data_IF_290289234651
#
_entry.id   IF_290289234651
#
_cell.length_a   1.000
_cell.length_b   1.000
_cell.length_c   1.000
_cell.angle_alpha   90.00
_cell.angle_beta   90.00
_cell.angle_gamma   90.00
#
_symmetry.space_group_name_H-M   'P 1'
#
loop_
_entity.id
_entity.type
_entity.pdbx_description
1 polymer ?
#
# COMPACT_ATOMS: atom_id res chain seq x y z
N UNK A 1 -20.26 -61.58 23.87
CA UNK A 1 -19.71 -60.18 22.67
C UNK A 1 -18.53 -59.87 23.35
N UNK A 2 -17.44 -59.94 22.33
CA UNK A 2 -16.68 -59.18 22.56
C UNK A 2 -15.59 -59.11 21.41
N UNK A 3 -16.00 -57.65 20.98
CA UNK A 3 -15.53 -57.75 18.95
C UNK A 3 -14.03 -56.90 19.17
N UNK A 4 -13.42 -57.92 18.75
CA UNK A 4 -11.71 -57.60 18.68
C UNK A 4 -11.60 -57.01 17.25
N UNK A 5 -11.38 -55.42 17.77
CA UNK A 5 -10.82 -53.97 16.48
C UNK A 5 -9.10 -54.98 15.97
N UNK A 6 -8.80 -55.16 15.18
CA UNK A 6 -7.29 -55.54 14.50
C UNK A 6 -6.98 -53.91 14.20
N UNK A 7 -6.01 -53.21 14.67
CA UNK A 7 -5.28 -52.02 14.47
C UNK A 7 -3.74 -52.99 13.31
N UNK A 8 -4.51 -52.46 12.26
CA UNK A 8 -3.08 -52.54 11.07
C UNK A 8 -2.43 -51.28 10.92
N UNK A 9 -1.07 -51.98 11.43
CA UNK A 9 -0.30 -50.67 11.23
C UNK A 9 0.46 -50.77 9.44
N UNK A 10 0.44 -49.77 9.28
CA UNK A 10 0.50 -49.33 7.67
C UNK A 10 1.78 -47.93 7.60
N UNK A 11 2.97 -49.32 7.81
CA UNK A 11 4.87 -48.70 7.40
C UNK A 11 4.61 -47.91 6.15
N UNK A 12 5.34 -47.24 5.79
CA UNK A 12 5.60 -46.60 4.67
C UNK A 12 6.29 -45.66 4.82
N UNK A 13 7.46 -45.82 4.45
CA UNK A 13 8.61 -44.39 3.80
C UNK A 13 9.63 -43.69 4.94
N UNK A 14 10.86 -44.39 4.99
CA UNK A 14 12.02 -43.85 5.50
C UNK A 14 12.66 -42.56 4.32
N UNK A 15 12.35 -41.50 4.97
CA UNK A 15 12.80 -40.60 4.39
C UNK A 15 13.12 -39.51 5.26
N UNK A 16 14.44 -39.50 5.43
CA UNK A 16 15.30 -37.89 6.34
C UNK A 16 14.65 -37.46 7.84
N UNK A 17 15.32 -38.32 8.84
CA UNK A 17 14.99 -37.14 10.22
C UNK A 17 15.34 -35.63 10.29
N UNK A 18 14.76 -35.11 9.52
CA UNK A 18 14.77 -33.58 9.91
C UNK A 18 13.15 -33.52 10.68
N UNK A 19 13.52 -32.56 11.57
CA UNK A 19 12.33 -32.79 12.37
C UNK A 19 11.18 -31.74 11.58
N UNK A 20 10.20 -32.79 11.01
CA UNK A 20 8.79 -31.86 10.46
C UNK A 20 7.91 -32.30 11.96
N UNK A 21 8.28 -31.75 13.38
CA UNK A 21 7.41 -31.56 14.14
C UNK A 21 6.30 -29.92 13.62
N UNK A 22 5.57 -29.79 14.73
CA UNK A 22 4.50 -28.23 14.19
C UNK A 22 5.28 -27.42 13.61
N UNK A 23 6.76 -26.94 14.26
CA UNK A 23 7.59 -25.74 13.66
C UNK A 23 7.48 -26.07 11.78
N UNK A 24 7.73 -27.19 11.18
CA UNK A 24 7.99 -27.29 9.70
C UNK A 24 6.73 -27.00 9.43
N UNK A 25 5.10 -27.61 9.81
CA UNK A 25 4.12 -26.91 8.93
C UNK A 25 3.70 -25.14 9.46
N UNK A 26 4.20 -25.02 10.37
CA UNK A 26 4.01 -23.57 10.50
C UNK A 26 4.85 -22.55 10.04
N UNK A 27 6.47 -23.14 9.54
CA UNK A 27 6.87 -21.99 8.75
C UNK A 27 6.90 -22.37 7.54
N UNK A 28 6.35 -23.54 7.11
CA UNK A 28 6.09 -24.10 5.32
C UNK A 28 4.35 -23.64 5.17
N UNK A 29 3.51 -23.14 5.47
CA UNK A 29 2.35 -22.50 5.30
C UNK A 29 2.45 -20.91 5.91
N UNK A 30 3.52 -20.27 6.64
CA UNK A 30 3.05 -18.90 7.22
C UNK A 30 3.05 -18.49 5.89
N UNK A 31 1.79 -17.05 5.76
CA UNK A 31 1.75 -16.31 5.49
C UNK A 31 1.89 -14.98 6.43
N UNK A 32 2.76 -13.97 5.88
CA UNK A 32 3.00 -12.76 6.82
C UNK A 32 2.06 -11.48 5.96
N UNK A 33 2.15 -10.55 7.28
CA UNK A 33 1.52 -9.35 6.70
C UNK A 33 2.43 -8.93 5.08
N UNK A 34 3.89 -8.66 5.40
CA UNK A 34 5.03 -8.76 4.06
C UNK A 34 4.33 -9.54 2.75
N UNK A 35 3.75 -10.25 2.90
CA UNK A 35 3.34 -11.33 1.93
C UNK A 35 2.04 -10.68 1.37
N UNK A 36 1.44 -9.89 2.22
CA UNK A 36 -0.03 -9.43 1.65
C UNK A 36 -0.17 -7.57 1.11
N UNK A 37 1.36 -6.73 2.06
CA UNK A 37 1.45 -5.59 1.60
C UNK A 37 2.64 -5.57 0.44
N UNK A 38 3.58 -6.34 0.99
CA UNK A 38 4.78 -6.39 0.64
C UNK A 38 5.39 -5.13 -0.17
N UNK A 39 5.76 -4.61 -1.16
CA UNK A 39 6.48 -3.36 -1.50
C UNK A 39 5.46 -2.14 -1.66
N UNK A 40 4.19 -1.98 -1.09
CA UNK A 40 3.29 -1.18 -0.53
C UNK A 40 3.32 -0.78 0.34
N UNK A 41 4.41 -1.18 1.61
CA UNK A 41 5.18 -0.42 2.85
C UNK A 41 5.71 0.94 1.61
N UNK A 42 5.44 1.87 3.66
CA UNK A 42 6.12 2.91 3.08
C UNK A 42 7.49 3.15 3.30
N UNK A 43 8.80 3.86 2.39
CA UNK A 43 10.24 3.51 2.46
C UNK A 43 10.78 4.51 3.90
N UNK A 44 11.66 3.48 3.78
CA UNK A 44 12.73 4.05 5.06
C UNK A 44 13.91 5.17 4.90
N UNK A 45 13.88 5.63 3.69
CA UNK A 45 15.17 6.74 3.40
C UNK A 45 14.47 8.20 3.99
N UNK A 46 15.25 9.01 4.09
CA UNK A 46 15.04 10.11 4.63
C UNK A 46 13.77 11.16 3.91
N UNK A 47 13.66 10.72 2.28
CA UNK A 47 12.38 11.11 1.65
C UNK A 47 10.93 10.90 2.00
N UNK A 48 10.77 10.24 2.87
CA UNK A 48 9.68 9.60 3.56
C UNK A 48 9.73 10.19 5.19
N UNK A 49 10.44 10.52 4.90
CA UNK A 49 10.55 11.41 6.75
C UNK A 49 8.82 12.02 6.65
N UNK A 50 8.75 13.32 6.34
CA UNK A 50 6.97 14.26 6.00
C UNK A 50 6.21 13.07 5.60
N UNK A 51 6.17 11.88 5.06
CA UNK A 51 5.25 11.17 5.09
C UNK A 51 5.00 9.70 6.02
N UNK A 52 5.99 9.63 6.84
CA UNK A 52 5.69 9.32 8.28
C UNK A 52 5.28 9.95 9.44
N UNK A 53 5.71 11.63 9.41
CA UNK A 53 5.27 12.65 9.89
C UNK A 53 3.61 12.68 10.11
N UNK A 54 2.83 12.50 8.67
CA UNK A 54 1.57 12.34 8.39
C UNK A 54 0.67 11.34 8.75
N UNK A 55 2.08 10.18 8.70
CA UNK A 55 0.88 8.70 8.65
C UNK A 55 1.43 8.71 10.56
N UNK A 56 1.83 9.71 11.58
CA UNK A 56 1.75 9.57 13.05
C UNK A 56 0.51 10.44 13.15
N UNK A 57 0.51 11.56 12.46
CA UNK A 57 -0.64 12.94 12.63
C UNK A 57 -2.46 11.68 12.07
N UNK A 58 -2.00 11.29 11.20
CA UNK A 58 -3.40 10.11 11.13
C UNK A 58 -3.71 8.90 12.28
N UNK A 59 -2.29 8.93 13.29
CA UNK A 59 -2.45 7.59 14.29
C UNK A 59 -3.20 8.66 15.41
N UNK A 60 -3.14 9.86 15.61
CA UNK A 60 -3.38 10.86 16.65
C UNK A 60 -4.96 11.45 16.23
N UNK A 61 -5.14 11.09 15.35
CA UNK A 61 -6.55 11.53 15.25
C UNK A 61 -7.65 9.81 14.96
N UNK A 62 -7.17 9.10 15.29
CA UNK A 62 -7.53 7.96 14.92
C UNK A 62 -8.68 7.68 16.64
N UNK A 63 -9.88 6.98 16.72
CA UNK A 63 -10.73 6.57 17.31
C UNK A 63 -9.67 5.52 18.83
N UNK A 64 -9.91 5.53 20.00
CA UNK A 64 -8.52 4.65 20.42
C UNK A 64 -8.94 3.48 20.70
N UNK A 65 -10.20 3.02 20.32
CA UNK A 65 -10.74 1.47 20.63
C UNK A 65 -10.25 0.85 18.93
N UNK A 66 -10.33 1.71 18.19
CA UNK A 66 -10.06 1.41 16.61
C UNK A 66 -8.14 0.69 16.53
N UNK A 67 -7.42 1.00 17.63
CA UNK A 67 -6.24 0.57 17.78
C UNK A 67 -5.92 -0.47 18.58
N UNK A 68 -4.91 -1.24 18.34
CA UNK A 68 -4.09 -2.20 19.45
C UNK A 68 -3.47 -1.49 19.65
N UNK A 69 -2.94 -2.62 21.29
CA UNK A 69 -1.67 -1.70 22.39
C UNK A 69 -0.80 -1.23 21.54
N UNK A 70 0.23 -1.28 20.56
CA UNK A 70 1.48 -1.00 20.18
C UNK A 70 0.96 0.68 19.65
N UNK A 71 -0.09 0.66 18.60
CA UNK A 71 -0.29 1.66 18.61
C UNK A 71 -1.07 2.78 19.35
N UNK A 72 -2.02 2.25 19.65
CA UNK A 72 -1.94 2.85 21.16
C UNK A 72 -0.99 3.68 22.24
N UNK A 73 0.15 2.39 22.30
CA UNK A 73 1.22 2.97 23.15
C UNK A 73 1.36 4.17 22.66
N UNK A 74 2.49 4.05 20.88
CA UNK A 74 2.84 5.11 20.14
C UNK A 74 2.18 6.74 20.25
N UNK A 75 1.08 6.50 20.17
CA UNK A 75 -0.24 7.67 20.26
C UNK A 75 0.16 8.56 21.71
N UNK A 76 0.05 7.26 22.40
CA UNK A 76 0.16 8.57 23.76
C UNK A 76 1.61 8.99 24.45
N UNK A 77 2.43 7.76 23.90
CA UNK A 77 4.02 8.54 24.23
C UNK A 77 4.49 9.58 23.60
N UNK A 78 3.59 9.42 21.98
CA UNK A 78 3.96 10.54 20.62
C UNK A 78 2.63 11.48 20.61
N UNK A 79 1.77 12.24 21.62
CA UNK A 79 0.66 12.91 21.27
C UNK A 79 0.85 14.17 20.32
N UNK A 80 2.09 14.42 20.28
CA UNK A 80 2.11 15.88 19.24
C UNK A 80 2.38 15.57 18.03
N UNK A 81 1.87 16.12 17.23
CA UNK A 81 1.90 16.54 15.72
C UNK A 81 2.98 16.50 15.30
N UNK A 82 3.41 16.00 14.13
CA UNK A 82 4.53 16.84 12.97
C UNK A 82 5.90 16.42 13.94
N UNK A 83 5.43 15.51 14.95
CA UNK A 83 6.60 15.11 16.03
C UNK A 83 7.63 14.08 15.26
N UNK A 84 8.78 14.22 15.16
CA UNK A 84 9.80 13.15 14.07
C UNK A 84 9.98 11.44 15.18
N UNK A 85 10.09 11.72 16.94
CA UNK A 85 10.01 10.80 17.45
C UNK A 85 8.92 9.47 17.08
N UNK A 86 7.71 10.09 17.01
CA UNK A 86 6.28 9.57 16.48
C UNK A 86 6.37 9.00 15.83
N UNK A 87 6.61 9.38 14.49
CA UNK A 87 6.96 8.96 12.85
C UNK A 87 8.18 7.85 13.61
N UNK A 88 9.45 8.31 13.76
CA UNK A 88 10.40 6.91 13.74
C UNK A 88 9.45 5.89 14.55
N UNK A 89 8.29 6.02 15.84
CA UNK A 89 7.90 4.94 16.57
C UNK A 89 6.91 4.18 15.45
N UNK A 90 6.03 4.75 14.79
CA UNK A 90 5.67 4.44 13.84
C UNK A 90 6.09 3.87 12.93
N UNK A 91 6.95 3.70 12.32
CA UNK A 91 7.99 3.28 11.56
C UNK A 91 8.33 1.97 12.18
N UNK A 92 9.30 2.29 13.42
CA UNK A 92 9.47 1.01 13.90
C UNK A 92 8.38 0.20 13.97
N UNK A 93 7.21 0.45 14.60
CA UNK A 93 6.07 -0.59 14.60
C UNK A 93 5.70 -1.21 13.11
N UNK A 94 5.99 -0.47 12.14
CA UNK A 94 5.56 -0.89 10.76
C UNK A 94 6.49 -1.69 10.05
N UNK A 95 7.37 -1.39 10.38
CA UNK A 95 9.14 -2.54 10.50
C UNK A 95 8.79 -3.66 11.16
N UNK A 96 8.39 -3.82 11.72
CA UNK A 96 8.42 -5.03 13.15
C UNK A 96 7.28 -5.82 12.54
N UNK A 97 6.05 -5.12 11.88
CA UNK A 97 5.39 -6.50 11.94
C UNK A 97 5.02 -6.78 10.24
N UNK A 98 5.92 -7.08 9.56
CA UNK A 98 6.17 -7.25 8.29
C UNK A 98 6.48 -8.88 8.38
N UNK A 99 7.07 -9.16 9.31
CA UNK A 99 7.66 -10.42 9.58
C UNK A 99 6.03 -11.52 10.38
N UNK A 100 5.38 -10.52 10.95
CA UNK A 100 4.08 -11.58 11.59
C UNK A 100 3.47 -12.11 10.91
N UNK A 101 3.06 -13.44 10.88
CA UNK A 101 2.37 -13.89 10.84
C UNK A 101 0.86 -13.47 10.87
N UNK A 102 -0.10 -13.21 9.56
CA UNK A 102 -1.04 -13.12 9.10
C UNK A 102 -1.86 -14.47 9.39
N UNK A 103 -1.75 -15.56 8.63
CA UNK A 103 -2.37 -16.63 8.85
C UNK A 103 -1.21 -17.79 8.76
N UNK A 104 -1.57 -19.27 8.85
CA UNK A 104 -0.70 -20.64 8.69
C UNK A 104 -1.83 -21.56 9.20
N UNK A 105 -1.31 -22.70 9.21
CA UNK A 105 -1.98 -23.60 9.61
C UNK A 105 -3.02 -24.18 10.89
N UNK A 106 -2.33 -23.22 11.59
CA UNK A 106 -2.80 -23.21 13.11
C UNK A 106 -3.55 -21.85 13.54
N UNK A 107 -3.35 -20.65 12.89
CA UNK A 107 -3.52 -19.53 13.40
C UNK A 107 -4.77 -19.11 11.97
N UNK A 108 -5.87 -18.09 11.99
CA UNK A 108 -6.39 -17.75 11.13
C UNK A 108 -6.18 -16.35 10.57
N UNK A 109 -7.06 -15.60 9.93
CA UNK A 109 -6.39 -14.44 8.86
C UNK A 109 -6.92 -13.66 9.92
N UNK A 110 -5.40 -12.71 10.46
CA UNK A 110 -4.99 -11.19 10.97
C UNK A 110 -6.02 -10.36 10.83
N UNK A 111 -6.94 -10.12 10.21
CA UNK A 111 -7.20 -9.44 9.28
C UNK A 111 -7.02 -7.69 9.82
N UNK A 112 -7.51 -7.60 11.12
CA UNK A 112 -7.36 -6.26 11.91
C UNK A 112 -5.87 -5.79 11.86
N UNK A 113 -4.82 -7.00 12.24
CA UNK A 113 -3.62 -6.28 11.90
C UNK A 113 -3.00 -5.76 10.36
N UNK A 114 -3.69 -6.64 9.39
CA UNK A 114 -3.98 -6.44 7.92
C UNK A 114 -4.49 -5.25 7.80
N UNK A 115 -5.10 -4.69 8.24
CA UNK A 115 -6.03 -3.55 7.84
C UNK A 115 -5.23 -2.45 8.60
N UNK A 116 -4.25 -2.48 9.65
CA UNK A 116 -4.20 -1.59 10.53
C UNK A 116 -2.78 -1.30 9.68
N UNK A 117 -2.07 -2.39 9.16
CA UNK A 117 -0.56 -2.40 8.62
C UNK A 117 -1.20 -1.50 6.57
N UNK A 118 -2.39 -1.70 6.38
CA UNK A 118 -2.43 -1.02 5.27
C UNK A 118 -2.86 0.46 5.40
N UNK A 119 -3.59 1.08 6.46
CA UNK A 119 -3.61 1.95 7.03
C UNK A 119 -2.59 3.12 7.20
N UNK A 120 -1.90 2.39 8.36
CA UNK A 120 -0.60 3.11 8.99
C UNK A 120 0.92 2.79 8.41
N UNK A 121 0.91 2.09 7.52
CA UNK A 121 2.11 1.87 6.58
C UNK A 121 2.29 1.71 5.41
N UNK A 122 0.99 2.66 4.83
CA UNK A 122 1.02 2.72 3.28
C UNK A 122 0.48 4.16 3.40
N UNK A 123 1.20 5.12 2.40
CA UNK A 123 0.62 6.55 2.18
C UNK A 123 0.69 6.21 0.24
N UNK A 124 -0.93 6.67 0.48
CA UNK A 124 -1.60 7.04 -1.10
C UNK A 124 -0.81 7.77 -1.66
N UNK A 125 -0.72 8.30 -2.71
CA UNK A 125 -0.05 9.41 -3.45
C UNK A 125 -1.05 10.60 -2.53
N UNK A 126 -2.09 10.20 -3.19
CA UNK A 126 -3.19 11.63 -3.08
C UNK A 126 -2.54 12.27 -2.04
N UNK A 127 -2.59 11.42 -0.26
CA UNK A 127 -2.18 11.83 0.76
C UNK A 127 -0.94 12.44 1.14
N UNK A 128 0.09 12.06 0.10
CA UNK A 128 1.15 12.50 -0.43
C UNK A 128 1.58 14.18 -0.82
N UNK A 129 0.48 14.30 -1.75
CA UNK A 129 0.21 15.25 -2.45
C UNK A 129 -0.75 16.26 -2.02
N UNK A 130 -1.67 15.74 -0.99
CA UNK A 130 -3.03 16.82 -0.17
C UNK A 130 -3.95 16.88 -1.54
N UNK A 131 -4.85 16.82 -0.94
CA UNK A 131 -6.72 16.90 -1.37
C UNK A 131 -6.50 18.14 -2.41
N UNK A 132 -5.63 19.38 -1.62
CA UNK A 132 -5.78 20.58 -2.32
C UNK A 132 -5.24 20.62 -3.40
N UNK A 133 -3.83 19.94 -4.14
CA UNK A 133 -3.27 20.06 -4.91
C UNK A 133 -3.29 19.32 -6.15
N UNK A 134 -4.61 18.26 -5.80
CA UNK A 134 -5.20 17.30 -6.75
C UNK A 134 -6.21 17.75 -7.67
N UNK A 135 -6.38 17.78 -9.02
CA UNK A 135 -7.42 18.61 -9.68
C UNK A 135 -8.53 17.69 -9.18
N UNK A 136 -9.83 18.24 -8.60
CA UNK A 136 -11.71 17.92 -8.49
C UNK A 136 -11.75 16.96 -9.45
N UNK A 137 -11.86 15.45 -8.93
CA UNK A 137 -12.94 14.05 -9.63
C UNK A 137 -13.90 14.45 -9.95
N UNK A 138 -14.65 14.94 -9.15
CA UNK A 138 -16.30 15.25 -9.37
C UNK A 138 -16.43 17.05 -10.44
N UNK A 139 -15.89 18.03 -9.74
CA UNK A 139 -15.99 19.03 -11.09
C UNK A 139 -14.37 19.96 -11.81
N UNK A 140 -13.55 18.99 -11.87
CA UNK A 140 -12.41 19.74 -12.64
C UNK A 140 -12.07 19.47 -14.22
N UNK A 141 -13.17 18.96 -14.95
CA UNK A 141 -13.34 19.04 -16.07
C UNK A 141 -12.10 19.94 -17.03
N UNK A 142 -12.15 21.25 -16.95
CA UNK A 142 -11.21 22.34 -17.49
C UNK A 142 -9.90 22.04 -17.06
N UNK A 143 -9.72 21.64 -15.98
CA UNK A 143 -8.39 21.05 -15.34
C UNK A 143 -7.92 19.54 -16.08
N UNK A 144 -8.63 18.63 -16.29
CA UNK A 144 -8.70 17.44 -17.19
C UNK A 144 -8.22 17.54 -18.52
N UNK A 145 -9.28 18.81 -19.13
CA UNK A 145 -8.87 19.09 -20.56
C UNK A 145 -7.58 19.70 -20.43
N UNK A 146 -6.94 20.25 -19.84
CA UNK A 146 -5.67 20.95 -19.72
C UNK A 146 -4.80 19.94 -19.35
N UNK A 147 -4.98 19.10 -18.75
CA UNK A 147 -4.01 17.61 -18.34
C UNK A 147 -4.16 16.80 -19.45
N UNK A 148 -5.51 16.56 -20.34
CA UNK A 148 -5.11 15.54 -21.36
C UNK A 148 -4.62 16.30 -22.50
N UNK A 149 -4.15 17.65 -22.56
CA UNK A 149 -3.50 18.46 -23.81
C UNK A 149 -1.73 17.93 -23.12
N UNK A 150 -2.01 17.70 -22.00
CA UNK A 150 0.09 17.38 -21.89
C UNK A 150 0.23 16.13 -22.47
N UNK A 151 -0.27 15.39 -23.16
CA UNK A 151 -0.02 14.45 -23.69
C UNK A 151 0.77 14.45 -24.82
N UNK A 152 0.30 15.45 -25.38
CA UNK A 152 1.06 15.84 -26.87
C UNK A 152 2.45 15.91 -26.87
N UNK A 153 3.16 17.02 -26.10
CA UNK A 153 4.95 16.50 -25.91
C UNK A 153 4.76 16.20 -24.81
N UNK A 154 4.20 15.58 -24.47
CA UNK A 154 5.03 14.70 -23.14
C UNK A 154 6.17 14.02 -23.49
N UNK A 155 7.19 14.18 -22.45
CA UNK A 155 8.42 13.10 -22.81
C UNK A 155 8.74 12.76 -22.03
N UNK A 156 8.72 11.62 -21.93
CA UNK A 156 8.99 10.45 -21.14
C UNK A 156 10.32 10.41 -20.65
N UNK A 157 11.34 11.14 -21.15
CA UNK A 157 12.84 11.01 -20.75
C UNK A 157 12.64 11.77 -19.38
N UNK A 158 11.93 12.76 -19.06
CA UNK A 158 12.09 13.51 -18.21
C UNK A 158 10.94 13.44 -17.10
N UNK A 159 9.30 13.13 -17.31
CA UNK A 159 8.29 13.06 -16.75
C UNK A 159 8.01 11.42 -16.16
N UNK A 160 9.25 10.65 -16.55
CA UNK A 160 8.70 9.03 -16.18
C UNK A 160 7.94 8.82 -17.98
N UNK A 161 8.16 7.50 -17.57
CA UNK A 161 7.32 6.20 -18.62
C UNK A 161 6.05 6.41 -18.63
N UNK A 162 4.91 6.47 -19.93
CA UNK A 162 3.97 6.96 -19.76
C UNK A 162 3.53 5.08 -19.86
N UNK A 163 2.14 4.86 -18.71
CA UNK A 163 1.75 3.39 -18.78
C UNK A 163 0.92 2.97 -19.93
N UNK A 164 0.02 1.90 -20.17
CA UNK A 164 -0.49 1.28 -21.14
C UNK A 164 -1.70 2.09 -21.30
N UNK A 165 -2.81 2.98 -20.33
CA UNK A 165 -3.47 4.01 -20.74
C UNK A 165 -3.23 5.12 -20.98
N UNK A 166 -2.05 5.96 -20.03
CA UNK A 166 -2.03 6.89 -20.90
C UNK A 166 -1.35 7.30 -22.44
N UNK A 167 -0.64 6.23 -22.66
CA UNK A 167 0.43 5.71 -23.93
C UNK A 167 -0.83 5.78 -24.99
N UNK A 168 -2.16 5.01 -24.49
CA UNK A 168 -3.11 4.90 -25.74
C UNK A 168 -3.64 6.16 -25.55
N UNK A 169 -3.79 6.77 -24.86
CA UNK A 169 -4.49 8.16 -25.37
C UNK A 169 -3.52 9.66 -25.37
N UNK A 170 -2.09 8.84 -25.67
CA UNK A 170 -1.45 10.17 -26.24
C UNK A 170 -0.94 9.12 -27.64
N UNK A 171 -1.09 8.06 -27.99
CA UNK A 171 -1.14 7.67 -29.39
C UNK A 171 -2.29 8.24 -29.96
N UNK A 172 -3.41 8.08 -29.71
CA UNK A 172 -5.23 8.80 -30.27
C UNK A 172 -5.22 10.43 -29.77
N UNK A 173 -4.28 10.48 -29.30
CA UNK A 173 -4.65 12.46 -29.00
C UNK A 173 -5.02 13.13 -30.27
N UNK A 174 -5.50 13.96 -30.14
CA UNK A 174 -6.38 14.94 -30.50
C UNK A 174 -6.76 16.07 -30.18
N UNK A 175 -5.96 17.14 -30.21
CA UNK A 175 -6.52 18.63 -29.42
C UNK A 175 -7.81 19.34 -29.44
N UNK A 176 -9.01 18.80 -30.66
CA UNK A 176 -9.95 19.31 -31.12
C UNK A 176 -10.92 18.53 -30.05
N UNK A 177 -10.16 17.48 -29.31
CA UNK A 177 -11.18 16.07 -28.70
C UNK A 177 -10.73 16.10 -27.23
N UNK A 178 -10.77 17.45 -26.58
CA UNK A 178 -9.79 17.73 -25.33
C UNK A 178 -11.57 17.40 -24.31
N UNK A 179 -12.41 18.10 -24.56
CA UNK A 179 -13.87 17.96 -23.89
C UNK A 179 -14.29 16.68 -24.18
N UNK A 180 -14.23 15.49 -24.90
CA UNK A 180 -14.23 14.31 -25.02
C UNK A 180 -13.85 13.36 -23.90
N UNK A 181 -12.54 13.60 -24.23
CA UNK A 181 -11.65 12.33 -24.06
C UNK A 181 -10.79 12.95 -22.36
N UNK A 182 -11.36 14.19 -21.64
CA UNK A 182 -10.60 14.44 -20.92
C UNK A 182 -11.21 13.65 -19.26
N UNK A 183 -12.64 12.77 -19.51
CA UNK A 183 -12.88 11.51 -18.58
C UNK A 183 -12.16 10.80 -18.42
N UNK A 184 -11.19 10.15 -19.35
CA UNK A 184 -10.54 8.81 -19.42
C UNK A 184 -9.46 9.45 -18.81
N UNK A 185 -8.74 10.63 -18.44
CA UNK A 185 -7.67 11.33 -17.47
C UNK A 185 -8.25 11.08 -16.05
N UNK A 186 -9.10 11.75 -15.66
CA UNK A 186 -9.81 11.63 -14.87
C UNK A 186 -10.33 10.17 -13.99
N UNK A 187 -10.60 9.26 -15.10
CA UNK A 187 -10.43 7.43 -14.28
C UNK A 187 -9.54 7.31 -14.16
N UNK A 188 -8.29 7.50 -15.04
CA UNK A 188 -6.72 6.94 -14.58
C UNK A 188 -6.53 7.53 -13.23
N UNK A 189 -6.77 8.63 -13.15
CA UNK A 189 -6.33 9.67 -11.94
C UNK A 189 -7.03 9.28 -10.58
N UNK A 190 -8.47 8.72 -10.96
CA UNK A 190 -9.06 8.04 -10.04
C UNK A 190 -8.22 6.78 -9.45
N UNK A 191 -7.56 6.08 -10.11
CA UNK A 191 -7.26 4.59 -9.57
C UNK A 191 -5.63 5.04 -9.08
N UNK A 192 -4.69 5.85 -10.16
CA UNK A 192 -3.64 6.62 -9.91
C UNK A 192 -2.98 7.02 -8.39
N UNK A 193 -4.09 7.88 -8.46
CA UNK A 193 -3.63 8.84 -6.55
C UNK A 193 -4.00 7.60 -5.53
N UNK A 194 -4.64 6.93 -5.20
CA UNK A 194 -4.91 5.56 -4.30
C UNK A 194 -3.65 4.83 -4.71
N UNK A 195 -2.65 4.43 -5.58
CA UNK A 195 -1.43 3.43 -5.70
C UNK A 195 -0.50 4.40 -4.13
N UNK A 196 0.09 3.13 -3.88
CA UNK A 196 0.99 3.06 -2.53
C UNK A 196 2.44 4.72 -3.15
N UNK A 197 2.69 5.65 -2.35
CA UNK A 197 4.04 6.70 -2.58
C UNK A 197 5.53 5.70 -2.37
N UNK A 198 5.88 5.41 -3.79
CA UNK A 198 7.63 4.61 -3.49
C UNK A 198 8.34 5.90 -4.02
N UNK A 199 8.12 6.84 -3.19
CA UNK A 199 9.47 7.84 -3.68
C UNK A 199 9.66 8.72 -4.19
N UNK A 200 9.62 10.26 -4.80
CA UNK A 200 9.61 10.94 -5.86
C UNK A 200 10.00 10.92 -7.03
N UNK A 201 10.87 9.76 -7.12
CA UNK A 201 11.70 9.28 -8.21
C UNK A 201 10.67 8.05 -8.72
N UNK A 202 9.45 7.47 -8.33
CA UNK A 202 8.72 6.54 -8.80
C UNK A 202 8.00 7.24 -10.27
N UNK A 203 8.04 6.31 -10.76
CA UNK A 203 6.96 6.03 -12.30
C UNK A 203 5.59 6.97 -12.05
N UNK A 204 4.90 6.02 -11.35
CA UNK A 204 3.37 6.14 -11.21
C UNK A 204 3.64 7.75 -10.10
N UNK A 205 4.30 7.76 -8.96
CA UNK A 205 4.34 9.12 -8.15
C UNK A 205 4.28 10.07 -9.92
N UNK A 206 5.42 10.26 -10.40
CA UNK A 206 5.60 11.49 -11.60
C UNK A 206 4.71 11.69 -12.33
N UNK A 207 3.84 10.58 -12.80
CA UNK A 207 2.48 10.22 -13.85
C UNK A 207 1.30 11.12 -13.13
N UNK A 208 1.34 10.45 -11.80
CA UNK A 208 0.07 11.30 -11.24
C UNK A 208 0.13 12.59 -11.02
N UNK A 209 1.57 13.61 -10.31
CA UNK A 209 1.98 14.96 -10.56
C UNK A 209 2.05 15.47 -11.97
N UNK A 210 2.06 14.98 -13.02
CA UNK A 210 1.98 15.92 -14.52
C UNK A 210 0.42 15.46 -14.63
N UNK A 211 -0.50 14.89 -14.05
CA UNK A 211 -1.63 14.61 -15.49
C UNK A 211 -3.02 14.38 -14.15
N UNK A 212 -2.68 14.78 -12.05
CA UNK A 212 -3.75 14.55 -11.85
C UNK A 212 -3.52 15.77 -11.34
N UNK A 213 -2.51 16.48 -11.27
CA UNK A 213 -2.38 18.03 -10.24
C UNK A 213 -3.50 19.11 -11.24
N UNK A 214 -4.01 20.45 -10.34
CA UNK A 214 -4.37 21.36 -11.20
C UNK A 214 -3.61 22.29 -11.96
#
# INVERSE_FOLDING_TARGET
MSVLFKSSLGVLGSLGTGTAGAGGLYYGTKVSIDDKVGHDFLGNEEEFNDSWKQKHDQLLEAAEESLIPDLKNIRKTHATKANQDGANALKGWCNSIRDTSYKNIFISENKSLLDLAQKYCIQPIKDKLGTSALVDMSNGQSSFETNYKKLNNYDSSKNGKLDSVLQELKDSFNDGKASENWGKVKEWCTSAIEKPFKGSSDNSFKLVETFCKK
#
